data_IF_376955081586
#
_entry.id   IF_376955081586
#
_cell.length_a   1.000
_cell.length_b   1.000
_cell.length_c   1.000
_cell.angle_alpha   90.00
_cell.angle_beta   90.00
_cell.angle_gamma   90.00
#
_symmetry.space_group_name_H-M   'P 1'
#
loop_
_entity.id
_entity.type
_entity.pdbx_description
1 polymer ?
#
# COMPACT_ATOMS: atom_id res chain seq x y z
N UNK A 1 -57.14 -22.21 43.21
CA UNK A 1 -57.52 -20.84 42.54
C UNK A 1 -56.31 -20.02 42.98
N UNK A 2 -55.15 -20.06 43.12
CA UNK A 2 -54.42 -19.50 41.93
C UNK A 2 -54.47 -18.28 41.60
N UNK A 3 -53.71 -17.57 41.45
CA UNK A 3 -52.48 -17.56 41.13
C UNK A 3 -51.38 -16.09 41.58
N UNK A 4 -50.71 -16.23 42.52
CA UNK A 4 -49.56 -15.22 42.63
C UNK A 4 -48.63 -15.24 41.77
N UNK A 5 -48.65 -13.83 40.78
CA UNK A 5 -48.01 -13.65 39.42
C UNK A 5 -46.88 -12.81 40.11
N UNK A 6 -45.53 -13.68 40.35
CA UNK A 6 -44.26 -13.06 40.24
C UNK A 6 -43.73 -12.86 38.69
N UNK A 7 -43.36 -11.12 38.28
CA UNK A 7 -42.42 -11.38 37.28
C UNK A 7 -40.96 -11.58 37.77
N UNK A 8 -41.08 -12.85 36.93
CA UNK A 8 -39.68 -12.87 36.84
C UNK A 8 -38.75 -12.02 35.37
N UNK A 9 -37.95 -11.28 35.97
CA UNK A 9 -37.14 -10.28 35.09
C UNK A 9 -36.57 -11.39 34.45
N UNK A 10 -36.76 -11.47 33.12
CA UNK A 10 -36.27 -12.15 32.08
C UNK A 10 -34.54 -11.93 31.66
N UNK A 11 -33.65 -12.87 32.61
CA UNK A 11 -32.18 -12.92 32.57
C UNK A 11 -31.68 -13.50 31.35
N UNK A 12 -31.80 -12.61 30.66
CA UNK A 12 -31.26 -13.06 28.77
C UNK A 12 -29.75 -13.64 29.26
N UNK A 13 -29.60 -14.83 29.60
CA UNK A 13 -28.62 -15.96 29.34
C UNK A 13 -27.68 -15.62 28.24
N UNK A 14 -26.39 -14.90 28.97
CA UNK A 14 -25.44 -14.76 28.16
C UNK A 14 -24.96 -16.01 27.26
N UNK A 15 -25.35 -16.38 26.27
CA UNK A 15 -24.59 -17.18 25.95
C UNK A 15 -23.15 -17.18 25.51
N UNK A 16 -22.59 -17.42 26.98
CA UNK A 16 -21.03 -17.77 26.06
C UNK A 16 -20.45 -18.90 25.52
N UNK A 17 -19.60 -18.37 24.61
CA UNK A 17 -18.98 -19.66 23.68
C UNK A 17 -18.58 -20.49 23.81
N UNK A 18 -18.95 -21.48 24.87
CA UNK A 18 -18.79 -22.99 24.80
C UNK A 18 -18.09 -23.85 23.50
N UNK A 19 -16.57 -23.56 23.43
CA UNK A 19 -16.22 -24.60 21.96
C UNK A 19 -17.47 -25.62 22.96
N UNK A 20 -17.25 -26.37 22.00
CA UNK A 20 -17.79 -28.09 21.56
C UNK A 20 -16.32 -28.81 22.18
N UNK A 21 -17.18 -30.28 22.86
CA UNK A 21 -16.31 -30.96 23.70
C UNK A 21 -15.87 -32.08 22.58
N UNK A 22 -14.66 -31.68 22.30
CA UNK A 22 -14.65 -32.92 21.42
C UNK A 22 -14.37 -34.56 22.12
N UNK A 23 -15.56 -34.88 21.37
CA UNK A 23 -15.53 -36.64 22.06
C UNK A 23 -15.01 -37.53 21.11
N UNK A 24 -13.84 -38.41 21.32
CA UNK A 24 -13.29 -39.28 20.93
C UNK A 24 -12.76 -39.53 20.11
N UNK A 25 -10.98 -38.92 19.66
CA UNK A 25 -10.25 -39.67 19.50
C UNK A 25 -8.62 -38.83 19.55
N UNK A 26 -7.81 -39.62 20.24
CA UNK A 26 -6.61 -39.17 20.92
C UNK A 26 -5.27 -38.72 19.93
N UNK A 27 -4.67 -38.37 20.47
CA UNK A 27 -3.24 -37.34 19.08
C UNK A 27 -3.61 -36.05 18.50
N UNK A 28 -4.12 -35.66 18.50
CA UNK A 28 -3.89 -34.16 17.96
C UNK A 28 -4.40 -32.90 18.87
N UNK A 29 -3.62 -32.21 19.86
CA UNK A 29 -3.62 -31.14 20.38
C UNK A 29 -3.74 -30.07 19.81
N UNK A 30 -5.03 -29.24 20.22
CA UNK A 30 -5.52 -28.14 18.75
C UNK A 30 -4.72 -27.11 18.46
N UNK A 31 -3.92 -27.15 19.30
CA UNK A 31 -2.65 -26.11 19.20
C UNK A 31 -1.84 -26.50 17.63
N UNK A 32 -2.08 -27.85 16.95
CA UNK A 32 -1.03 -28.39 16.33
C UNK A 32 -1.66 -27.79 14.88
N UNK A 33 -3.13 -28.36 15.05
CA UNK A 33 -4.10 -27.01 13.80
C UNK A 33 -4.09 -25.34 13.48
N UNK A 34 -3.62 -25.24 14.67
CA UNK A 34 -3.48 -23.43 14.60
C UNK A 34 -1.76 -23.08 13.91
N UNK A 35 -0.69 -24.03 14.80
CA UNK A 35 0.55 -24.14 14.40
C UNK A 35 0.66 -24.11 12.45
N UNK A 36 -0.24 -25.34 12.30
CA UNK A 36 0.31 -25.64 11.28
C UNK A 36 -0.78 -25.10 10.26
N UNK A 37 -1.96 -24.02 10.50
CA UNK A 37 -2.20 -22.99 10.27
C UNK A 37 -1.77 -21.52 9.47
N UNK A 38 -0.77 -21.27 10.92
CA UNK A 38 -0.07 -20.38 10.88
C UNK A 38 1.31 -20.74 9.99
N UNK A 39 1.80 -21.49 10.06
CA UNK A 39 3.26 -22.16 9.00
C UNK A 39 2.70 -22.11 7.53
N UNK A 40 1.58 -22.29 7.53
CA UNK A 40 0.78 -22.67 5.86
C UNK A 40 0.54 -20.69 5.67
N UNK A 41 0.24 -20.06 6.32
CA UNK A 41 -0.06 -18.60 6.11
C UNK A 41 1.69 -17.79 6.02
N UNK A 42 2.20 -18.10 7.09
CA UNK A 42 4.15 -17.23 6.44
C UNK A 42 4.52 -17.93 5.12
N UNK A 43 3.81 -19.79 4.98
CA UNK A 43 4.41 -19.83 4.00
C UNK A 43 4.29 -19.73 2.31
N UNK A 44 2.61 -18.96 2.39
CA UNK A 44 2.18 -18.37 1.19
C UNK A 44 2.89 -17.09 1.42
N UNK A 45 3.18 -16.00 2.37
CA UNK A 45 3.45 -14.69 3.00
C UNK A 45 5.20 -14.74 1.81
N UNK A 46 5.71 -16.05 2.19
CA UNK A 46 7.26 -15.86 2.04
C UNK A 46 7.16 -16.08 0.15
N UNK A 47 6.66 -16.81 -0.09
CA UNK A 47 6.75 -17.38 -1.33
C UNK A 47 6.24 -16.04 -2.17
N UNK A 48 5.06 -15.29 -1.72
CA UNK A 48 4.58 -14.12 -2.43
C UNK A 48 5.87 -12.99 -2.43
N UNK A 49 6.65 -12.95 -1.06
CA UNK A 49 7.71 -11.93 -0.97
C UNK A 49 8.76 -12.03 -1.75
N UNK A 50 9.15 -13.47 -1.74
CA UNK A 50 10.23 -13.89 -2.55
C UNK A 50 10.05 -14.04 -4.08
N UNK A 51 8.40 -13.94 -4.70
CA UNK A 51 8.48 -13.86 -5.93
C UNK A 51 8.28 -12.51 -6.28
N UNK A 52 7.95 -11.63 -5.30
CA UNK A 52 7.58 -10.05 -5.74
C UNK A 52 8.70 -9.26 -5.01
N UNK A 53 9.63 -9.52 -5.58
CA UNK A 53 11.42 -8.29 -4.99
C UNK A 53 10.61 -7.37 -4.60
N UNK A 54 10.82 -6.54 -4.17
CA UNK A 54 10.52 -4.92 -4.26
C UNK A 54 11.73 -4.29 -4.66
N UNK A 55 11.05 -3.70 -5.80
CA UNK A 55 12.08 -2.92 -7.19
C UNK A 55 12.91 -1.92 -6.57
N UNK A 56 14.37 -2.47 -6.78
CA UNK A 56 15.48 -1.76 -5.90
C UNK A 56 15.86 -0.54 -6.81
N UNK A 57 15.45 0.22 -8.00
CA UNK A 57 16.25 0.54 -8.69
C UNK A 57 15.58 1.94 -9.56
N UNK A 58 15.60 3.09 -8.88
CA UNK A 58 15.32 4.06 -9.68
C UNK A 58 16.44 4.76 -9.66
N UNK A 59 16.79 4.49 -11.06
CA UNK A 59 18.06 5.14 -12.09
C UNK A 59 17.45 6.50 -12.16
N UNK A 60 17.84 7.49 -11.28
CA UNK A 60 17.11 8.57 -10.94
C UNK A 60 18.02 9.77 -12.31
N UNK A 61 17.80 9.94 -13.16
CA UNK A 61 17.83 10.77 -14.15
C UNK A 61 17.98 12.14 -13.77
N UNK A 62 19.04 11.86 -13.36
CA UNK A 62 19.92 13.12 -12.22
C UNK A 62 20.05 14.67 -13.50
N UNK A 63 19.41 15.67 -12.85
CA UNK A 63 19.00 17.23 -13.89
C UNK A 63 20.36 17.54 -13.17
N UNK A 64 21.66 16.94 -13.20
CA UNK A 64 23.01 17.49 -12.67
C UNK A 64 23.31 19.09 -13.40
N UNK A 65 22.46 20.36 -12.63
CA UNK A 65 23.21 21.38 -12.51
C UNK A 65 24.23 21.41 -11.92
N UNK A 66 25.42 21.60 -12.28
CA UNK A 66 26.47 21.93 -11.96
C UNK A 66 26.36 23.82 -12.16
N UNK A 67 26.30 24.08 -10.86
CA UNK A 67 26.31 25.15 -10.16
C UNK A 67 27.74 26.52 -10.96
N UNK A 68 27.72 26.50 -12.08
CA UNK A 68 28.71 27.97 -12.63
C UNK A 68 28.41 29.31 -12.16
N UNK A 69 28.06 29.26 -11.28
CA UNK A 69 27.45 30.68 -10.10
C UNK A 69 27.86 32.39 -10.86
N UNK A 70 28.71 31.86 -12.20
CA UNK A 70 29.49 33.42 -12.73
C UNK A 70 29.39 32.74 -14.28
N UNK A 71 28.01 33.26 -14.66
CA UNK A 71 28.05 33.02 -16.43
C UNK A 71 26.74 33.89 -17.09
N UNK A 72 27.10 35.15 -18.02
CA UNK A 72 25.76 35.49 -18.34
C UNK A 72 25.63 34.96 -19.71
N UNK A 73 24.20 35.37 -20.27
CA UNK A 73 23.40 34.38 -21.06
C UNK A 73 24.37 33.63 -22.29
N UNK A 74 25.09 32.62 -22.85
CA UNK A 74 25.48 32.61 -24.14
C UNK A 74 24.31 31.40 -24.65
N UNK A 75 23.59 31.94 -25.28
CA UNK A 75 22.54 31.00 -26.08
C UNK A 75 23.79 29.69 -27.37
N UNK A 76 24.06 28.78 -26.81
CA UNK A 76 24.49 27.60 -27.74
C UNK A 76 24.80 26.75 -26.79
N UNK A 77 23.61 25.94 -25.78
CA UNK A 77 24.25 24.51 -24.82
C UNK A 77 23.08 23.64 -25.40
N UNK A 78 23.07 22.47 -25.72
CA UNK A 78 21.87 22.06 -25.27
C UNK A 78 21.58 21.70 -24.54
N UNK A 79 20.82 22.60 -23.36
CA UNK A 79 20.64 22.82 -22.32
C UNK A 79 19.52 21.53 -22.19
N UNK A 80 19.73 20.71 -21.42
CA UNK A 80 19.21 19.68 -20.34
C UNK A 80 18.30 21.00 -19.40
N UNK A 81 17.01 21.71 -20.23
CA UNK A 81 16.52 22.17 -19.52
C UNK A 81 15.58 21.52 -18.42
N UNK A 82 16.05 21.58 -17.09
CA UNK A 82 15.47 20.93 -15.80
C UNK A 82 14.12 21.51 -15.58
N UNK A 83 13.52 20.90 -16.38
CA UNK A 83 12.14 21.76 -16.38
C UNK A 83 11.41 20.11 -15.89
N UNK A 84 10.24 20.62 -15.43
CA UNK A 84 9.04 19.40 -14.98
C UNK A 84 8.68 18.56 -15.42
N UNK A 85 9.66 18.27 -17.01
CA UNK A 85 8.92 17.25 -18.16
C UNK A 85 8.45 18.50 -19.52
N UNK A 86 8.43 19.00 -19.11
CA UNK A 86 7.64 20.07 -20.50
C UNK A 86 8.30 21.67 -20.64
N UNK A 87 9.03 21.96 -21.91
CA UNK A 87 9.92 22.98 -21.86
C UNK A 87 8.71 24.19 -22.03
N UNK A 88 7.19 24.40 -22.28
CA UNK A 88 7.24 25.20 -22.00
C UNK A 88 6.10 25.63 -20.60
N UNK A 89 6.64 25.14 -19.55
CA UNK A 89 6.38 25.30 -17.87
C UNK A 89 7.04 25.93 -17.64
N UNK A 90 8.08 25.90 -17.68
CA UNK A 90 9.79 25.95 -17.18
C UNK A 90 9.94 27.51 -16.13
N UNK A 91 8.93 28.28 -16.89
CA UNK A 91 9.10 29.89 -16.56
C UNK A 91 8.02 29.59 -15.70
N UNK A 92 6.71 29.11 -15.46
CA UNK A 92 5.75 29.21 -14.56
C UNK A 92 5.90 29.24 -13.10
N UNK A 93 5.92 29.42 -12.14
CA UNK A 93 5.41 28.62 -11.08
C UNK A 93 4.78 27.80 -10.63
N UNK A 94 4.87 26.93 -9.23
CA UNK A 94 4.19 25.94 -9.43
C UNK A 94 2.42 25.89 -9.03
N UNK A 95 2.05 26.91 -8.77
CA UNK A 95 1.05 27.33 -8.53
C UNK A 95 0.34 27.98 -9.80
N UNK A 96 0.79 28.33 -11.32
CA UNK A 96 0.69 28.34 -12.20
C UNK A 96 0.31 27.55 -12.90
N UNK A 97 0.90 26.10 -12.76
CA UNK A 97 0.42 24.76 -13.78
C UNK A 97 -0.24 23.89 -12.77
N UNK A 98 -1.11 22.86 -13.80
CA UNK A 98 -1.52 22.31 -13.11
C UNK A 98 -1.29 20.80 -13.14
N UNK A 99 -0.96 20.37 -12.24
CA UNK A 99 -0.04 18.87 -11.84
C UNK A 99 -1.31 18.11 -11.86
N UNK A 100 -1.04 16.98 -12.65
CA UNK A 100 -1.98 14.84 -12.42
C UNK A 100 -1.18 14.67 -10.99
N UNK A 101 -2.24 14.70 -9.99
CA UNK A 101 -1.94 13.62 -9.17
C UNK A 101 -2.45 12.40 -8.84
N UNK A 102 -2.24 11.71 -8.47
CA UNK A 102 -2.32 10.05 -7.80
C UNK A 102 -2.74 10.13 -6.38
N UNK A 103 -3.98 9.48 -5.93
CA UNK A 103 -4.67 9.63 -4.99
C UNK A 103 -3.90 8.13 -4.09
N UNK A 104 -3.61 8.00 -3.23
CA UNK A 104 -2.67 6.86 -2.61
C UNK A 104 -1.74 6.29 -3.58
N UNK A 105 -1.05 7.02 -4.09
CA UNK A 105 -0.44 6.36 -5.29
C UNK A 105 0.41 4.94 -4.94
N UNK A 106 1.22 4.87 -3.59
CA UNK A 106 1.58 3.55 -2.60
C UNK A 106 0.32 2.60 -3.39
N UNK A 107 -0.90 2.78 -3.15
CA UNK A 107 -1.84 1.67 -3.33
C UNK A 107 -2.51 1.34 -5.09
N UNK A 108 -1.24 0.57 -4.99
CA UNK A 108 -0.97 -0.09 -6.51
C UNK A 108 -1.25 -1.68 -6.72
N UNK A 109 -1.87 -1.71 -7.73
CA UNK A 109 -1.77 -3.36 -8.20
C UNK A 109 -0.53 -3.77 -8.76
N UNK A 110 0.39 -3.11 -9.02
CA UNK A 110 1.98 -3.76 -9.71
C UNK A 110 2.88 -4.00 -8.20
N UNK A 111 2.77 -3.34 -6.94
CA UNK A 111 2.73 -2.87 -5.81
C UNK A 111 2.45 -4.36 -5.00
N UNK A 112 1.35 -5.09 -5.54
CA UNK A 112 0.52 -5.97 -4.60
C UNK A 112 -0.27 -5.84 -3.50
N UNK A 113 -0.97 -4.31 -3.79
CA UNK A 113 -1.59 -4.04 -2.81
C UNK A 113 -2.65 -4.54 -2.33
N UNK A 114 -3.14 -5.24 -1.63
CA UNK A 114 -4.91 -5.51 -0.99
C UNK A 114 -5.98 -5.29 -1.83
N UNK A 115 -5.94 -3.64 -1.68
CA UNK A 115 -7.23 -3.04 -2.69
C UNK A 115 -6.72 -2.12 -2.88
N UNK A 116 -6.22 -2.25 -4.62
CA UNK A 116 -5.54 -1.28 -5.36
C UNK A 116 -6.10 -0.18 -5.93
N UNK A 117 -5.89 1.17 -5.61
CA UNK A 117 -6.68 1.86 -6.40
C UNK A 117 -5.91 2.60 -7.69
N UNK A 118 -5.13 2.36 -7.99
CA UNK A 118 -3.86 2.18 -9.32
C UNK A 118 -3.82 1.43 -9.97
N UNK A 119 -3.04 0.96 -10.97
CA UNK A 119 -2.65 -0.09 -11.30
C UNK A 119 -1.04 -0.17 -11.92
N UNK A 120 -0.51 0.88 -12.06
CA UNK A 120 1.02 1.36 -11.64
C UNK A 120 1.92 1.48 -10.77
N UNK A 121 3.36 1.37 -10.47
CA UNK A 121 3.96 1.75 -9.53
C UNK A 121 4.13 3.18 -9.25
N UNK A 122 4.69 3.89 -8.29
CA UNK A 122 4.99 4.82 -7.73
C UNK A 122 5.81 5.65 -9.01
N UNK A 123 6.67 4.94 -9.49
CA UNK A 123 7.79 5.23 -10.12
C UNK A 123 7.61 5.12 -11.97
N UNK A 124 6.60 4.67 -12.36
CA UNK A 124 5.65 4.49 -13.49
C UNK A 124 4.75 5.68 -13.54
N UNK A 125 4.12 6.23 -12.20
CA UNK A 125 3.34 7.33 -12.11
C UNK A 125 4.42 8.75 -12.62
N UNK A 126 5.33 8.66 -11.65
CA UNK A 126 6.21 9.99 -11.95
C UNK A 126 6.67 9.89 -13.82
N UNK A 127 6.97 8.86 -14.27
CA UNK A 127 7.26 8.23 -15.62
C UNK A 127 6.33 9.17 -16.42
N UNK A 128 5.45 8.89 -16.29
CA UNK A 128 4.09 9.33 -16.89
C UNK A 128 3.24 10.77 -16.71
N UNK A 129 4.28 11.50 -15.80
CA UNK A 129 4.12 12.77 -15.85
C UNK A 129 3.57 13.51 -14.35
N UNK A 130 2.88 12.25 -13.05
CA UNK A 130 2.36 12.52 -12.03
C UNK A 130 3.49 13.16 -11.32
N UNK A 131 3.04 13.96 -10.35
CA UNK A 131 3.75 15.01 -9.58
C UNK A 131 3.00 15.58 -8.10
N UNK A 132 2.23 14.73 -7.71
CA UNK A 132 2.00 14.19 -6.56
C UNK A 132 0.50 13.22 -6.02
#
# INVERSE_FOLDING_TARGET
>A
SDSSSSEDTGSLKVNGGGCAPCKNNPHIPCFVLDFLGFLGFIAVLLWYFLRNPPHRDVEFMECTIEPSFFAAPSVESSEVNCCNGLPSICDLRANEIMYATVHNAMSSAADAFLVPNNLFSLEDALKAGYRG
#
